data_IF_956217411364
#
_entry.id   IF_956217411364
#
_cell.length_a   1.000
_cell.length_b   1.000
_cell.length_c   1.000
_cell.angle_alpha   90.00
_cell.angle_beta   90.00
_cell.angle_gamma   90.00
#
_symmetry.space_group_name_H-M   'P 1'
#
loop_
_entity.id
_entity.type
_entity.pdbx_description
1 polymer ?
#
# COMPACT_ATOMS: atom_id res chain seq x y z
N UNK A 1 19.62 9.17 16.25
CA UNK A 1 19.57 10.03 15.11
C UNK A 1 19.53 9.33 13.83
N UNK A 2 18.25 8.91 13.52
CA UNK A 2 16.61 9.52 13.42
C UNK A 2 16.34 10.23 12.18
N UNK A 3 17.16 9.62 10.96
CA UNK A 3 16.25 10.90 9.64
C UNK A 3 15.80 9.58 8.57
N UNK A 4 15.87 8.47 8.89
CA UNK A 4 15.73 7.14 8.40
C UNK A 4 15.39 5.75 9.11
N UNK A 5 14.52 5.47 9.53
CA UNK A 5 13.38 5.02 9.96
C UNK A 5 12.91 6.31 8.52
N UNK A 6 12.93 5.97 7.42
CA UNK A 6 11.96 5.07 6.69
C UNK A 6 10.73 5.52 6.74
N UNK A 7 10.63 6.81 6.02
CA UNK A 7 9.40 7.27 6.33
C UNK A 7 8.63 7.03 6.10
N UNK A 8 7.42 6.77 6.97
CA UNK A 8 6.65 5.95 6.85
C UNK A 8 5.48 5.95 5.67
N UNK A 9 4.95 4.99 4.46
CA UNK A 9 4.11 4.70 3.93
C UNK A 9 3.69 5.84 3.62
N UNK A 10 4.01 6.79 2.26
CA UNK A 10 3.40 8.09 2.10
C UNK A 10 2.34 7.36 1.68
N UNK A 11 0.90 7.39 2.73
CA UNK A 11 -0.39 7.81 2.57
C UNK A 11 -0.98 7.00 1.05
N UNK A 12 -2.04 6.10 1.90
CA UNK A 12 -2.80 4.83 0.96
C UNK A 12 -1.99 4.04 0.83
N UNK A 13 -2.51 2.88 2.03
CA UNK A 13 -3.77 1.51 2.47
C UNK A 13 -2.88 0.50 1.55
N UNK A 14 -2.30 0.79 0.76
CA UNK A 14 -1.49 -0.50 -0.43
C UNK A 14 0.02 0.00 0.47
N UNK A 15 0.11 -0.62 1.72
CA UNK A 15 1.95 -0.58 2.35
C UNK A 15 2.38 -1.43 1.12
N UNK A 16 3.54 -0.62 0.52
CA UNK A 16 4.57 -1.54 0.28
C UNK A 16 5.45 -1.75 1.32
N UNK A 17 6.05 -2.69 0.58
CA UNK A 17 7.11 -3.49 2.21
C UNK A 17 8.11 -2.45 2.22
N UNK A 18 8.26 -2.09 3.54
CA UNK A 18 9.18 -1.12 3.84
C UNK A 18 10.85 -1.90 3.71
N UNK A 19 11.27 -1.11 2.32
CA UNK A 19 12.50 -2.01 2.19
C UNK A 19 12.91 -2.07 3.82
N UNK A 20 13.22 -3.15 4.12
CA UNK A 20 13.89 -3.49 5.57
C UNK A 20 15.67 -2.60 4.84
N UNK A 21 16.16 -3.35 6.55
CA UNK A 21 17.75 -2.42 6.30
C UNK A 21 18.55 -3.79 5.75
N UNK A 22 19.10 -3.51 4.74
CA UNK A 22 20.00 -4.57 3.50
C UNK A 22 20.28 -5.77 4.72
N UNK A 23 19.94 -7.12 4.18
CA UNK A 23 20.24 -8.32 4.65
C UNK A 23 18.92 -8.64 5.64
N UNK A 24 18.36 -8.22 5.96
CA UNK A 24 16.90 -8.08 7.23
C UNK A 24 15.82 -8.74 6.77
N UNK A 25 15.66 -9.17 8.14
CA UNK A 25 13.78 -9.99 7.36
C UNK A 25 12.60 -9.40 8.60
N UNK A 26 12.09 -8.25 7.74
CA UNK A 26 10.78 -7.53 8.40
C UNK A 26 9.49 -8.08 8.35
N UNK A 27 8.34 -7.76 9.36
CA UNK A 27 7.14 -8.18 9.68
C UNK A 27 7.39 -6.90 10.28
N UNK A 28 5.09 -6.33 9.60
CA UNK A 28 4.64 -5.99 10.00
C UNK A 28 3.62 -6.42 10.78
N UNK A 29 2.12 -5.69 11.14
CA UNK A 29 0.80 -5.81 11.82
C UNK A 29 0.33 -4.55 11.69
N UNK A 30 -1.05 -4.30 11.36
CA UNK A 30 -1.73 -3.12 11.77
C UNK A 30 -3.39 -3.57 11.47
N UNK A 31 -3.75 -2.86 12.51
CA UNK A 31 -5.02 -2.52 12.54
C UNK A 31 -5.75 -1.51 11.86
N UNK A 32 -6.62 -1.48 11.01
CA UNK A 32 -7.51 0.18 10.50
C UNK A 32 -8.47 -0.17 11.31
N UNK A 33 -9.45 1.66 11.17
CA UNK A 33 -10.49 1.30 11.11
C UNK A 33 -11.54 0.85 9.60
N UNK A 34 -10.77 0.97 8.68
CA UNK A 34 -11.45 0.75 7.12
C UNK A 34 -9.84 0.70 6.08
N UNK A 35 -10.86 -0.18 5.14
CA UNK A 35 -9.48 -0.06 4.17
C UNK A 35 -10.02 0.56 2.74
N UNK A 36 -9.22 2.10 2.89
CA UNK A 36 -9.25 2.34 1.08
C UNK A 36 -8.09 2.16 0.46
N UNK A 37 -8.69 1.19 -0.85
CA UNK A 37 -7.41 0.85 -1.62
C UNK A 37 -7.41 2.30 -2.80
N UNK A 38 -6.60 3.14 -3.01
CA UNK A 38 -6.77 3.51 -4.30
C UNK A 38 -7.50 4.86 -4.36
N UNK A 39 -8.22 5.18 -3.04
CA UNK A 39 -8.90 6.18 -3.09
C UNK A 39 -10.66 5.68 -2.91
N UNK A 40 -10.60 4.01 -3.02
CA UNK A 40 -12.09 2.93 -2.68
C UNK A 40 -12.42 2.29 -1.63
N UNK A 41 -12.95 2.29 -0.75
CA UNK A 41 -13.20 1.41 0.14
C UNK A 41 -13.53 0.09 -0.05
N UNK A 42 -12.76 -0.67 0.53
CA UNK A 42 -12.78 -1.91 0.01
C UNK A 42 -13.59 -2.91 1.60
N UNK A 43 -13.60 -2.42 2.59
CA UNK A 43 -14.59 -3.09 3.76
C UNK A 43 -15.59 -2.82 4.03
N UNK A 44 -16.50 -1.91 2.99
CA UNK A 44 -17.33 -0.90 3.67
C UNK A 44 -17.91 -0.90 5.25
N UNK A 45 -16.82 0.00 5.52
CA UNK A 45 -16.59 0.41 7.21
C UNK A 45 -16.31 -0.71 8.30
N UNK A 46 -16.42 -1.86 7.84
CA UNK A 46 -15.31 -3.04 8.50
C UNK A 46 -14.01 -2.35 8.69
N UNK A 47 -13.44 -2.93 10.30
CA UNK A 47 -12.22 -2.75 9.95
C UNK A 47 -11.17 -3.42 9.29
N UNK A 48 -9.59 -3.47 8.90
CA UNK A 48 -8.76 -4.00 8.61
C UNK A 48 -7.80 -4.64 9.35
N UNK A 49 -7.28 -5.89 9.37
CA UNK A 49 -6.81 -6.79 10.04
C UNK A 49 -5.80 -6.77 8.34
N UNK A 50 -4.35 -6.33 8.60
CA UNK A 50 -3.13 -6.84 7.74
C UNK A 50 -1.81 -7.09 7.98
N UNK A 51 -1.17 -8.11 7.67
CA UNK A 51 -0.12 -7.82 8.20
C UNK A 51 1.45 -8.45 7.02
N UNK A 52 2.33 -7.97 6.84
CA UNK A 52 3.01 -8.25 5.66
C UNK A 52 4.56 -9.22 6.46
N UNK A 53 5.50 -9.79 5.68
CA UNK A 53 6.93 -10.28 5.82
C UNK A 53 7.42 -10.11 4.92
N UNK A 54 8.69 -9.79 5.06
CA UNK A 54 9.94 -9.09 3.56
C UNK A 54 10.98 -9.32 3.83
N UNK A 55 12.11 -9.96 2.94
CA UNK A 55 13.16 -9.86 3.55
C UNK A 55 13.88 -8.95 1.63
N UNK A 56 14.91 -8.46 2.42
CA UNK A 56 15.81 -7.28 1.49
C UNK A 56 17.14 -7.65 1.18
N UNK A 57 17.74 -7.62 0.06
CA UNK A 57 18.98 -8.37 -0.18
C UNK A 57 19.68 -6.93 -0.01
N UNK A 58 21.20 -6.61 -0.11
CA UNK A 58 22.33 -5.61 0.29
C UNK A 58 22.38 -5.02 -1.19
N UNK A 59 21.75 -5.79 -2.24
CA UNK A 59 21.95 -5.18 -3.71
C UNK A 59 20.57 -4.71 -3.84
N UNK A 60 19.59 -4.40 -2.96
CA UNK A 60 18.23 -3.30 -3.55
C UNK A 60 17.23 -4.79 -3.62
N UNK A 61 17.47 -5.57 -4.16
CA UNK A 61 16.58 -6.80 -4.64
C UNK A 61 15.67 -7.18 -2.83
N UNK A 62 14.06 -7.32 -3.61
CA UNK A 62 13.17 -8.15 -2.18
C UNK A 62 12.06 -8.66 -2.74
N UNK A 63 11.69 -9.66 -2.09
CA UNK A 63 10.60 -10.22 -1.93
C UNK A 63 9.70 -10.45 -0.53
N UNK A 64 8.43 -10.47 -0.54
CA UNK A 64 7.64 -10.93 0.74
C UNK A 64 6.52 -11.50 0.08
N UNK A 65 5.22 -11.33 1.66
CA UNK A 65 4.15 -11.12 0.95
C UNK A 65 3.34 -10.82 2.05
N UNK A 66 2.07 -10.31 1.73
CA UNK A 66 1.13 -9.29 2.70
C UNK A 66 -0.22 -10.32 2.58
N UNK A 67 -0.72 -9.90 3.74
CA UNK A 67 -2.27 -10.21 3.72
C UNK A 67 -3.37 -9.39 4.42
N UNK A 68 -4.40 -9.01 4.26
CA UNK A 68 -5.50 -8.05 4.81
C UNK A 68 -6.97 -9.01 4.83
N UNK A 69 -7.52 -8.80 5.79
CA UNK A 69 -8.86 -8.89 5.95
C UNK A 69 -9.66 -7.81 4.67
N UNK A 70 -10.79 -8.58 4.40
CA UNK A 70 -11.53 -7.80 3.57
C UNK A 70 -13.40 -7.91 4.19
N UNK A 71 -14.12 -7.17 3.69
CA UNK A 71 -15.49 -7.60 3.55
C UNK A 71 -16.12 -8.96 4.00
N UNK A 72 -15.28 -9.38 2.44
CA UNK A 72 -15.76 -10.81 2.46
C UNK A 72 -14.50 -11.47 1.98
N UNK A 73 -13.98 -12.14 2.97
CA UNK A 73 -12.79 -13.23 2.78
C UNK A 73 -11.58 -12.23 2.92
N UNK A 74 -10.39 -12.37 2.60
CA UNK A 74 -9.41 -11.86 3.01
C UNK A 74 -8.55 -11.50 1.36
N UNK A 75 -7.49 -10.59 1.20
CA UNK A 75 -6.44 -10.32 0.04
C UNK A 75 -5.13 -11.57 0.61
N UNK A 76 -4.82 -11.90 -0.59
CA UNK A 76 -2.99 -12.55 -0.50
C UNK A 76 -2.27 -11.90 -1.26
N UNK A 77 -1.36 -11.57 -1.08
CA UNK A 77 0.06 -10.86 -2.01
C UNK A 77 1.32 -11.28 -2.16
N UNK A 78 1.42 -12.09 -3.37
CA UNK A 78 3.02 -12.23 -3.57
C UNK A 78 3.92 -11.07 -4.10
N UNK A 79 4.62 -10.68 -3.92
CA UNK A 79 5.60 -9.58 -4.06
C UNK A 79 7.23 -9.59 -4.37
N UNK A 80 7.68 -9.20 -5.60
CA UNK A 80 9.04 -8.82 -5.36
C UNK A 80 9.98 -7.52 -6.56
N UNK A 81 10.80 -7.32 -5.98
CA UNK A 81 10.70 -6.26 -6.67
C UNK A 81 12.23 -5.64 -6.40
N UNK A 82 12.49 -4.20 -6.74
CA UNK A 82 14.25 -3.50 -6.56
C UNK A 82 13.98 -2.56 -6.44
N UNK A 83 15.13 -2.21 -5.02
CA UNK A 83 14.96 -0.22 -4.70
C UNK A 83 16.07 -0.24 -4.37
N UNK A 84 16.13 1.02 -4.82
CA UNK A 84 17.34 1.80 -4.84
C UNK A 84 17.41 3.07 -4.68
N UNK A 85 18.71 3.91 -3.67
CA UNK A 85 18.86 4.91 -3.20
C UNK A 85 19.73 5.63 -3.75
N UNK A 86 20.07 6.50 -4.63
CA UNK A 86 21.20 7.62 -5.22
C UNK A 86 21.06 9.13 -4.85
N UNK A 87 21.60 9.33 -3.05
CA UNK A 87 21.53 10.80 -3.03
C UNK A 87 20.21 10.86 -2.40
N UNK A 88 19.64 11.84 -3.11
CA UNK A 88 17.99 12.13 -2.84
C UNK A 88 17.08 11.75 -3.79
N UNK A 89 17.20 11.19 -4.81
CA UNK A 89 16.67 9.92 -5.69
C UNK A 89 16.08 8.73 -5.14
N UNK A 90 15.27 8.59 -4.89
CA UNK A 90 14.71 6.71 -4.48
C UNK A 90 14.08 6.27 -5.98
N UNK A 91 14.12 5.18 -6.26
CA UNK A 91 13.62 4.11 -7.31
C UNK A 91 13.20 2.90 -6.37
N UNK A 92 11.83 2.54 -7.15
CA UNK A 92 11.55 1.30 -6.87
C UNK A 92 10.90 0.76 -8.05
N UNK A 93 11.47 -0.15 -8.44
CA UNK A 93 10.17 -1.18 -9.27
C UNK A 93 10.27 -2.65 -9.03
N UNK A 94 8.34 -3.01 -8.86
CA UNK A 94 8.24 -4.11 -8.26
C UNK A 94 6.95 -4.56 -8.75
N UNK A 95 6.73 -5.79 -8.60
CA UNK A 95 5.75 -7.13 -9.13
C UNK A 95 4.88 -7.57 -8.17
N UNK A 96 4.13 -7.39 -8.47
CA UNK A 96 2.81 -8.64 -7.01
C UNK A 96 1.97 -9.03 -8.08
N UNK A 97 1.70 -10.20 -7.54
CA UNK A 97 0.35 -11.18 -7.79
C UNK A 97 -0.56 -10.92 -6.32
N UNK A 98 -2.29 -10.63 -6.73
CA UNK A 98 -3.08 -10.35 -5.66
C UNK A 98 -3.84 -11.41 -5.92
N UNK A 99 -4.24 -12.14 -4.48
CA UNK A 99 -5.21 -13.10 -4.44
C UNK A 99 -6.22 -12.67 -3.72
N UNK A 100 -7.53 -12.42 -4.17
CA UNK A 100 -8.46 -12.30 -4.07
C UNK A 100 -9.67 -13.70 -2.75
N UNK A 101 -10.53 -13.77 -2.09
CA UNK A 101 -11.10 -14.78 -1.63
C UNK A 101 -12.54 -14.27 -1.65
N UNK A 102 -13.73 -14.89 -1.44
CA UNK A 102 -14.90 -14.52 -1.56
C UNK A 102 -15.44 -14.74 -0.20
N UNK A 103 -14.93 -16.04 0.62
CA UNK A 103 -15.44 -16.57 1.39
C UNK A 103 -14.33 -16.62 2.79
N UNK A 104 -14.87 -16.76 3.84
CA UNK A 104 -14.10 -15.95 5.23
C UNK A 104 -13.07 -17.45 5.60
N UNK A 105 -13.51 -18.62 4.98
CA UNK A 105 -13.25 -20.34 5.32
C UNK A 105 -12.55 -21.15 4.36
N UNK A 106 -13.02 -20.59 3.26
CA UNK A 106 -12.42 -21.07 2.09
C UNK A 106 -10.84 -21.64 1.36
N UNK A 107 -10.26 -22.32 1.00
CA UNK A 107 -8.62 -22.35 0.27
C UNK A 107 -9.39 -22.27 -0.85
N UNK A 108 -9.79 -21.11 -1.72
CA UNK A 108 -9.86 -21.03 -3.09
C UNK A 108 -9.49 -19.46 -3.13
N UNK A 109 -9.10 -19.62 -4.55
CA UNK A 109 -8.54 -18.62 -5.14
C UNK A 109 -9.91 -17.55 -6.25
N UNK A 110 -10.44 -17.01 -6.15
CA UNK A 110 -11.57 -16.39 -6.52
C UNK A 110 -11.39 -15.50 -7.57
N UNK A 111 -10.64 -14.94 -7.42
CA UNK A 111 -9.86 -13.46 -8.48
C UNK A 111 -7.83 -13.85 -8.47
N UNK A 112 -7.84 -13.53 -9.32
CA UNK A 112 -5.79 -12.79 -9.31
C UNK A 112 -5.77 -11.71 -10.34
N UNK A 113 -4.99 -10.77 -9.70
CA UNK A 113 -4.37 -10.14 -10.47
C UNK A 113 -3.03 -9.65 -10.67
N UNK A 114 -2.42 -9.11 -11.46
CA UNK A 114 -0.93 -9.04 -11.27
C UNK A 114 -0.68 -7.68 -11.28
N UNK A 115 0.05 -7.06 -10.60
CA UNK A 115 0.54 -5.83 -11.19
C UNK A 115 1.96 -5.36 -10.97
N UNK A 116 2.32 -4.08 -11.95
CA UNK A 116 4.10 -3.92 -11.93
C UNK A 116 3.46 -2.23 -10.93
N UNK A 117 4.38 -2.39 -10.57
CA UNK A 117 4.57 -0.75 -9.13
C UNK A 117 6.10 -0.19 -10.00
N UNK A 118 5.80 0.95 -10.38
CA UNK A 118 7.21 1.94 -10.56
C UNK A 118 6.76 3.17 -9.23
N UNK A 119 8.11 3.41 -8.85
CA UNK A 119 8.03 4.41 -8.04
C UNK A 119 9.08 5.55 -7.87
N UNK A 120 9.24 6.66 -7.83
CA UNK A 120 10.41 7.78 -7.69
C UNK A 120 9.88 8.58 -6.46
N UNK A 121 10.68 8.89 -6.01
CA UNK A 121 10.97 10.07 -4.84
C UNK A 121 12.34 10.75 -4.85
N UNK A 122 12.31 12.19 -4.48
CA UNK A 122 13.28 13.46 -5.01
C UNK A 122 13.06 13.91 -3.53
N UNK A 123 14.10 14.09 -2.64
CA UNK A 123 13.59 15.07 -1.50
C UNK A 123 11.73 14.79 -0.89
N UNK A 124 11.49 15.83 -0.84
CA UNK A 124 9.78 15.91 -0.17
C UNK A 124 8.95 15.53 -1.05
N UNK A 125 9.34 15.22 -2.55
CA UNK A 125 8.10 14.57 -3.60
C UNK A 125 8.39 13.03 -3.83
N UNK A 126 7.06 12.75 -4.10
CA UNK A 126 7.16 11.33 -5.00
C UNK A 126 5.90 11.27 -5.47
N UNK A 127 6.38 10.30 -6.39
CA UNK A 127 5.14 9.91 -7.33
C UNK A 127 5.23 8.23 -7.63
N UNK A 128 4.01 7.98 -8.12
CA UNK A 128 4.01 6.41 -8.89
C UNK A 128 3.20 6.27 -9.39
N UNK A 129 3.49 5.19 -10.29
CA UNK A 129 2.11 4.24 -11.48
C UNK A 129 1.85 2.75 -11.07
N UNK A 130 0.56 2.42 -11.31
CA UNK A 130 0.40 1.05 -10.77
C UNK A 130 -0.17 1.13 -11.77
N UNK A 131 0.12 -0.47 -12.78
CA UNK A 131 -0.26 -0.89 -13.93
C UNK A 131 -0.98 -2.46 -13.26
N UNK A 132 -2.22 -2.54 -14.01
CA UNK A 132 -2.85 -4.03 -14.04
C UNK A 132 -2.41 -4.57 -15.52
N UNK A 133 -1.77 -5.60 -15.34
CA UNK A 133 -1.25 -6.32 -16.26
C UNK A 133 -1.64 -7.92 -16.83
N UNK A 134 -2.39 -8.13 -16.01
CA UNK A 134 -3.08 -9.44 -16.27
C UNK A 134 -5.00 -9.51 -15.63
N UNK A 135 -5.47 -9.15 -15.95
CA UNK A 135 -7.40 -9.03 -15.13
C UNK A 135 -8.23 -10.31 -15.73
N UNK A 136 -7.30 -10.86 -16.87
CA UNK A 136 -8.09 -11.97 -17.34
C UNK A 136 -7.91 -13.42 -17.04
N UNK A 137 -7.83 -13.73 -15.63
CA UNK A 137 -7.74 -14.68 -14.80
C UNK A 137 -8.45 -14.62 -13.98
N UNK A 138 -9.47 -13.72 -13.42
CA UNK A 138 -10.61 -13.70 -12.01
C UNK A 138 -11.43 -14.83 -13.07
N UNK A 139 -11.66 -15.97 -12.21
CA UNK A 139 -12.12 -17.55 -12.27
C UNK A 139 -13.78 -17.14 -11.57
N UNK A 140 -14.00 -16.52 -10.41
CA UNK A 140 -15.49 -16.07 -10.11
C UNK A 140 -16.13 -15.16 -10.60
N UNK A 141 -17.31 -15.43 -11.37
CA UNK A 141 -18.21 -14.85 -12.21
C UNK A 141 -18.52 -13.99 -11.54
N UNK A 142 -18.48 -13.28 -10.73
CA UNK A 142 -19.34 -11.92 -9.37
C UNK A 142 -17.67 -11.10 -9.59
N UNK A 143 -16.70 -11.65 -9.61
CA UNK A 143 -15.19 -10.65 -9.05
C UNK A 143 -14.59 -10.52 -11.03
N UNK A 144 -15.19 -9.38 -10.83
CA UNK A 144 -14.65 -8.38 -12.22
C UNK A 144 -13.59 -7.81 -11.60
N UNK A 145 -12.13 -7.92 -11.98
CA UNK A 145 -11.27 -7.27 -11.77
C UNK A 145 -11.22 -6.59 -13.21
N UNK A 146 -11.31 -5.34 -12.99
CA UNK A 146 -11.37 -4.08 -14.37
C UNK A 146 -9.76 -4.10 -14.39
N UNK A 147 -9.31 -3.81 -15.93
CA UNK A 147 -8.20 -3.25 -15.74
C UNK A 147 -8.34 -2.23 -16.07
N UNK A 148 -6.90 -1.32 -15.08
CA UNK A 148 -6.71 -0.10 -14.91
C UNK A 148 -5.11 0.49 -14.84
N UNK A 149 -4.68 1.86 -14.61
CA UNK A 149 -4.20 2.28 -14.11
C UNK A 149 -4.34 3.34 -13.06
N UNK A 150 -2.96 3.58 -12.54
CA UNK A 150 -3.17 4.30 -11.18
C UNK A 150 -2.02 4.87 -11.08
N UNK A 151 -1.63 6.47 -11.03
CA UNK A 151 -1.34 7.02 -10.43
C UNK A 151 -1.28 8.34 -9.47
N UNK A 152 0.01 8.19 -8.99
CA UNK A 152 -0.19 9.10 -7.62
C UNK A 152 0.92 10.24 -7.47
N UNK A 153 0.88 11.06 -7.02
CA UNK A 153 2.15 11.72 -6.86
C UNK A 153 1.72 12.27 -4.93
N UNK A 154 2.76 12.74 -4.60
CA UNK A 154 2.94 13.26 -2.78
C UNK A 154 3.64 13.93 -2.67
N UNK A 155 3.71 14.51 -1.46
CA UNK A 155 4.67 15.92 -1.04
C UNK A 155 4.81 15.40 0.41
N UNK A 156 5.86 15.39 1.02
CA UNK A 156 5.87 15.58 2.81
C UNK A 156 6.17 16.88 3.07
N UNK A 157 5.33 17.13 4.00
CA UNK A 157 5.33 18.37 4.60
C UNK A 157 5.78 18.57 5.91
N UNK A 158 6.61 17.74 6.50
CA UNK A 158 7.36 17.55 7.61
C UNK A 158 8.34 18.48 8.47
N UNK A 159 8.53 19.01 7.14
CA UNK A 159 9.22 20.38 7.49
C UNK A 159 8.79 21.57 8.38
N UNK A 160 7.07 21.66 8.01
CA UNK A 160 6.52 22.14 8.23
C UNK A 160 5.26 22.17 9.33
N UNK A 161 4.92 20.54 9.08
CA UNK A 161 4.26 20.17 9.92
C UNK A 161 4.42 18.22 9.67
N UNK A 162 5.33 18.26 11.36
CA UNK A 162 6.22 16.99 11.50
C UNK A 162 5.13 15.70 11.28
N UNK A 163 5.22 14.48 10.45
CA UNK A 163 4.53 13.31 10.42
C UNK A 163 3.44 14.16 9.22
N UNK A 164 3.49 14.96 8.56
CA UNK A 164 2.36 15.43 7.79
C UNK A 164 2.39 14.96 6.30
N UNK A 165 1.74 13.99 5.52
CA UNK A 165 2.03 14.30 4.10
C UNK A 165 0.62 14.55 3.18
N UNK A 166 0.76 15.21 1.97
CA UNK A 166 -0.45 15.12 1.33
C UNK A 166 -0.02 13.95 -0.18
N UNK A 167 -1.14 13.66 -0.70
CA UNK A 167 -1.35 12.83 -1.69
C UNK A 167 -2.81 12.95 -2.52
N UNK A 168 -2.09 13.37 -3.99
CA UNK A 168 -3.22 12.99 -4.85
C UNK A 168 -2.91 11.95 -5.67
N UNK A 169 -4.16 11.36 -6.28
CA UNK A 169 -4.28 9.94 -6.77
C UNK A 169 -5.35 10.06 -8.17
N UNK A 170 -5.15 9.14 -9.04
CA UNK A 170 -5.76 9.05 -10.39
C UNK A 170 -5.69 7.54 -10.30
N UNK A 171 -6.61 7.08 -10.51
CA UNK A 171 -6.92 5.23 -11.37
C UNK A 171 -7.87 5.04 -13.02
N UNK A 172 -7.26 5.45 -13.38
CA UNK A 172 -7.69 5.69 -15.30
C UNK A 172 -8.16 3.76 -15.60
N UNK A 173 -9.49 3.97 -15.23
CA UNK A 173 -10.52 2.49 -15.43
C UNK A 173 -10.48 2.40 -17.12
N UNK A 174 -10.57 1.26 -17.45
CA UNK A 174 -10.75 1.02 -18.68
C UNK A 174 -12.00 1.15 -19.47
N UNK A 175 -13.20 0.31 -18.80
CA UNK A 175 -14.43 0.50 -18.56
C UNK A 175 -15.11 1.04 -17.74
N UNK A 176 -14.69 1.68 -17.33
CA UNK A 176 -15.89 2.28 -15.79
C UNK A 176 -15.48 4.21 -15.60
N UNK A 177 -15.99 4.82 -14.57
CA UNK A 177 -15.89 6.18 -14.25
C UNK A 177 -14.27 6.15 -13.89
N UNK A 178 -13.51 7.09 -14.06
CA UNK A 178 -12.30 7.43 -13.36
C UNK A 178 -12.16 7.62 -11.83
N UNK A 179 -11.77 7.39 -11.28
CA UNK A 179 -11.25 7.74 -9.97
C UNK A 179 -10.50 8.82 -9.80
N UNK A 180 -10.52 9.91 -9.18
CA UNK A 180 -9.75 10.67 -8.04
C UNK A 180 -9.81 10.54 -6.64
N UNK A 181 -8.83 10.84 -5.78
CA UNK A 181 -8.85 10.97 -5.13
C UNK A 181 -7.45 11.92 -4.26
N UNK A 182 -7.68 12.43 -3.02
CA UNK A 182 -7.11 13.39 -2.20
C UNK A 182 -6.92 12.64 -0.75
N UNK A 183 -5.63 12.62 -0.10
CA UNK A 183 -4.96 11.91 0.99
C UNK A 183 -4.36 13.21 1.72
N UNK A 184 -4.59 13.26 3.16
CA UNK A 184 -4.03 14.11 4.37
C UNK A 184 -3.78 13.13 4.94
N UNK A 185 -2.45 12.26 5.50
CA UNK A 185 -1.93 11.73 6.21
C UNK A 185 -1.31 12.39 7.36
N UNK A 186 -1.42 12.34 8.60
CA UNK A 186 -0.48 12.28 9.80
C UNK A 186 -0.22 10.94 10.07
N UNK A 187 1.66 10.73 10.46
CA UNK A 187 1.97 9.42 10.81
C UNK A 187 2.94 9.35 11.73
N UNK A 188 2.94 9.06 12.86
CA UNK A 188 4.00 8.79 13.77
C UNK A 188 4.49 7.73 14.70
N UNK A 189 5.44 7.46 14.88
CA UNK A 189 5.90 6.46 16.08
C UNK A 189 5.71 6.46 17.21
N UNK A 190 5.15 6.23 17.80
CA UNK A 190 4.50 6.18 19.71
C UNK A 190 5.27 5.11 20.59
N UNK A 191 6.08 4.42 20.23
CA UNK A 191 6.73 3.88 20.90
C UNK A 191 7.66 2.68 19.89
N UNK A 192 9.08 2.37 19.97
CA UNK A 192 9.57 1.69 18.91
C UNK A 192 9.23 0.22 18.91
N UNK A 193 9.24 0.82 17.52
CA UNK A 193 8.22 -0.16 16.17
C UNK A 193 7.15 -0.19 16.08
N UNK A 194 6.24 0.73 16.93
CA UNK A 194 4.74 1.13 17.34
C UNK A 194 4.47 2.59 16.62
N UNK A 195 3.59 2.22 14.93
CA UNK A 195 3.16 3.08 14.57
C UNK A 195 1.68 3.63 14.62
N UNK A 196 1.16 4.96 14.94
CA UNK A 196 0.42 5.70 15.11
C UNK A 196 0.33 6.24 13.40
N UNK A 197 -1.43 6.47 12.94
CA UNK A 197 -1.31 6.82 11.18
C UNK A 197 -2.83 7.06 12.00
N UNK A 198 -3.52 8.62 10.66
CA UNK A 198 -4.32 9.10 10.58
C UNK A 198 -4.60 9.22 9.20
N UNK A 199 -5.54 9.21 8.62
CA UNK A 199 -5.28 9.70 7.30
C UNK A 199 -7.06 10.02 6.67
N UNK A 200 -7.09 11.49 6.21
CA UNK A 200 -8.17 11.70 6.08
C UNK A 200 -7.96 11.79 4.49
N UNK A 201 -9.27 11.12 3.79
CA UNK A 201 -9.42 10.57 2.75
C UNK A 201 -10.75 11.16 1.87
N UNK A 202 -10.28 11.59 1.00
CA UNK A 202 -11.47 12.16 -0.03
C UNK A 202 -11.43 11.88 -1.42
N UNK A 203 -12.60 11.11 -2.30
CA UNK A 203 -12.46 10.54 -3.33
C UNK A 203 -13.66 11.46 -4.28
N UNK A 204 -13.95 10.90 -5.92
CA UNK A 204 -14.69 11.35 -6.65
C UNK A 204 -15.74 10.05 -6.31
N UNK A 205 -15.57 9.21 -5.77
CA UNK A 205 -16.89 7.87 -5.38
C UNK A 205 -17.09 7.33 -4.24
N UNK A 206 -16.18 7.91 -3.45
CA UNK A 206 -16.53 7.59 -1.90
C UNK A 206 -16.88 9.18 -1.55
N UNK A 207 -17.91 9.04 -0.02
CA UNK A 207 -17.18 10.19 0.41
C UNK A 207 -16.15 10.30 1.43
N UNK A 208 -16.02 11.45 1.76
CA UNK A 208 -14.73 11.60 3.10
C UNK A 208 -14.53 10.80 4.05
N UNK A 209 -13.62 10.70 4.41
CA UNK A 209 -13.41 9.42 5.33
C UNK A 209 -12.14 9.79 6.22
N UNK A 210 -12.18 9.31 7.72
CA UNK A 210 -11.08 9.13 8.20
C UNK A 210 -10.81 7.79 8.73
N UNK A 211 -9.51 7.08 8.59
CA UNK A 211 -9.06 6.29 8.63
C UNK A 211 -7.52 6.05 10.07
N UNK A 212 -8.12 5.39 10.76
CA UNK A 212 -7.10 5.63 12.11
C UNK A 212 -6.49 4.09 11.85
N UNK A 213 -4.94 3.98 12.25
CA UNK A 213 -4.25 3.01 12.04
C UNK A 213 -3.36 2.96 13.14
N UNK A 214 -3.24 1.43 13.66
CA UNK A 214 -1.83 1.13 14.58
C UNK A 214 -1.16 0.00 14.11
N UNK A 215 -0.31 -0.02 14.00
CA UNK A 215 0.69 -1.13 13.41
C UNK A 215 2.28 -0.91 14.74
N UNK A 216 2.86 -2.45 13.82
CA UNK A 216 3.36 -2.79 14.66
C UNK A 216 4.87 -3.54 14.24
N UNK A 217 6.04 -2.64 13.79
CA UNK A 217 6.91 -3.53 13.25
C UNK A 217 8.00 -4.66 13.80
N UNK A 218 8.41 -5.42 13.26
CA UNK A 218 9.30 -6.74 14.02
C UNK A 218 10.74 -6.15 13.12
N UNK A 219 11.74 -6.30 13.76
CA UNK A 219 13.29 -6.66 12.83
C UNK A 219 13.19 -8.21 13.40
N UNK A 220 13.53 -9.12 12.41
CA UNK A 220 13.34 -10.58 12.88
C UNK A 220 14.80 -11.18 12.71
N UNK A 221 15.64 -10.36 11.89
CA UNK A 221 17.50 -10.32 11.79
C UNK A 221 17.69 -9.82 11.24
#
# INVERSE_FOLDING_TARGET
MKKLLLSMAVAGLATMPVASQAGSLGANVAIASDYYSKGVDQTSTAGLLKGDISYSLDNGLYAGVWAGSLDKGYEFDLFAGWAGSFGKLNLDISYMTIYLTDDAWGIGTDAITEEILVRAGYGIFSAGVDINVDSDKATAKDTFVEDYTHYKASVDVSEWANGVSLTYGLVDYADSQDVRYFEATYATEIDKGVGFEVDFINSTKEAGAVVVTLSKSFDLM
#
